data_IF_802440685217
#
_entry.id   IF_802440685217
#
_cell.length_a   1.000
_cell.length_b   1.000
_cell.length_c   1.000
_cell.angle_alpha   90.00
_cell.angle_beta   90.00
_cell.angle_gamma   90.00
#
_symmetry.space_group_name_H-M   'P 1'
#
loop_
_entity.id
_entity.type
_entity.pdbx_description
1 polymer ?
#
# COMPACT_ATOMS: atom_id res chain seq x y z
N UNK A 1 5.47 17.38 -21.81
CA UNK A 1 5.63 16.45 -20.64
C UNK A 1 4.24 16.88 -19.91
N UNK A 2 3.56 16.14 -19.22
CA UNK A 2 2.28 16.75 -18.30
C UNK A 2 3.03 16.49 -17.20
N UNK A 3 2.67 16.64 -16.18
CA UNK A 3 3.16 16.83 -14.84
C UNK A 3 2.65 15.65 -14.37
N UNK A 4 1.63 15.00 -15.13
CA UNK A 4 1.56 13.36 -14.36
C UNK A 4 2.49 12.54 -15.06
N UNK A 5 3.06 12.43 -15.66
CA UNK A 5 3.86 11.12 -16.44
C UNK A 5 5.22 11.76 -15.57
N UNK A 6 5.69 12.94 -15.34
CA UNK A 6 6.76 12.82 -14.84
C UNK A 6 6.52 12.10 -13.07
N UNK A 7 5.91 13.04 -12.34
CA UNK A 7 5.48 12.43 -11.16
C UNK A 7 5.63 10.67 -10.75
N UNK A 8 5.03 10.29 -12.08
CA UNK A 8 4.97 8.60 -12.20
C UNK A 8 6.04 7.81 -12.20
N UNK A 9 6.68 8.55 -13.11
CA UNK A 9 8.22 7.88 -13.49
C UNK A 9 9.39 8.17 -12.47
N UNK A 10 9.39 9.60 -12.08
CA UNK A 10 9.73 9.89 -10.70
C UNK A 10 9.10 8.92 -9.24
N UNK A 11 8.42 8.56 -9.03
CA UNK A 11 7.38 7.38 -8.06
C UNK A 11 8.32 6.07 -8.52
N UNK A 12 7.99 5.43 -9.74
CA UNK A 12 8.74 4.16 -9.72
C UNK A 12 10.21 3.77 -9.64
N UNK A 13 10.79 5.31 -9.53
CA UNK A 13 12.37 5.13 -9.84
C UNK A 13 12.65 4.93 -8.59
N UNK A 14 11.66 5.71 -7.39
CA UNK A 14 12.22 5.68 -6.33
C UNK A 14 11.62 4.55 -5.55
N UNK A 15 10.72 3.98 -5.84
CA UNK A 15 10.02 3.09 -5.35
C UNK A 15 11.05 1.75 -5.65
N UNK A 16 11.42 1.68 -6.76
CA UNK A 16 12.95 0.62 -7.06
C UNK A 16 13.99 1.11 -6.25
N UNK A 17 14.44 2.17 -6.51
CA UNK A 17 15.56 2.12 -5.53
C UNK A 17 15.02 1.95 -3.92
N UNK A 18 14.59 2.42 -3.79
CA UNK A 18 13.81 2.14 -2.20
C UNK A 18 13.80 0.12 -2.06
N UNK A 19 13.31 -0.87 -3.35
CA UNK A 19 13.63 -1.93 -2.74
C UNK A 19 14.49 -2.56 -2.89
N UNK A 20 16.08 -1.85 -4.10
CA UNK A 20 17.42 -2.23 -4.38
C UNK A 20 18.19 -2.20 -2.78
N UNK A 21 18.70 -3.49 -2.29
CA UNK A 21 19.16 -3.75 -0.88
C UNK A 21 20.51 -2.33 -0.87
N UNK A 22 21.38 -2.00 -2.00
CA UNK A 22 22.41 -1.45 -1.58
C UNK A 22 22.23 -0.09 -1.80
N UNK A 23 21.08 0.36 -2.55
CA UNK A 23 20.80 1.85 -2.86
C UNK A 23 19.92 2.20 -1.08
N UNK A 24 18.89 1.88 -1.08
CA UNK A 24 18.26 1.78 0.20
C UNK A 24 19.35 2.20 1.60
N UNK A 25 20.36 1.16 1.91
CA UNK A 25 20.83 1.08 2.99
C UNK A 25 22.08 2.69 2.65
N UNK A 26 22.48 2.60 1.27
CA UNK A 26 23.57 3.36 0.99
C UNK A 26 23.06 5.24 0.98
N UNK A 27 21.60 5.47 0.60
CA UNK A 27 21.03 6.21 0.90
C UNK A 27 19.89 6.49 2.07
N UNK A 28 19.84 5.83 2.58
CA UNK A 28 18.57 5.69 3.96
C UNK A 28 17.14 6.15 3.49
N UNK A 29 17.01 5.26 2.30
CA UNK A 29 15.68 5.34 1.47
C UNK A 29 14.49 4.98 2.00
N UNK A 30 14.62 4.32 3.21
CA UNK A 30 13.82 3.75 4.03
C UNK A 30 12.84 4.86 4.41
N UNK A 31 13.13 6.58 4.60
CA UNK A 31 12.29 7.47 4.97
C UNK A 31 11.29 8.15 4.44
N UNK A 32 11.53 7.87 2.95
CA UNK A 32 10.42 7.98 1.68
C UNK A 32 9.62 7.42 1.08
N UNK A 33 9.12 5.95 2.05
CA UNK A 33 8.23 4.86 2.09
C UNK A 33 7.08 5.60 2.27
N UNK A 34 6.62 5.97 3.43
CA UNK A 34 5.57 7.00 3.47
C UNK A 34 4.81 8.16 2.49
N UNK A 35 6.17 8.70 1.80
CA UNK A 35 5.76 9.84 0.95
C UNK A 35 5.69 9.04 -0.48
N UNK A 36 6.05 7.54 -0.85
CA UNK A 36 5.76 7.34 -2.18
C UNK A 36 4.43 6.73 -2.46
N UNK A 37 3.71 7.17 -3.44
CA UNK A 37 2.32 6.84 -4.08
C UNK A 37 2.23 4.67 -4.21
N UNK A 38 1.39 4.32 -3.79
CA UNK A 38 1.01 3.19 -4.92
C UNK A 38 1.11 3.28 -5.89
N UNK A 39 1.80 2.51 -7.32
CA UNK A 39 1.89 2.42 -8.67
C UNK A 39 0.45 1.67 -8.92
N UNK A 40 -0.68 3.04 -9.30
CA UNK A 40 -2.16 2.51 -9.38
C UNK A 40 -2.11 2.33 -11.31
N UNK A 41 -2.34 1.03 -10.67
CA UNK A 41 -2.56 -0.12 -11.97
C UNK A 41 -3.55 -1.15 -11.58
N UNK A 42 -4.31 -1.77 -12.79
CA UNK A 42 -4.99 -2.49 -12.89
C UNK A 42 -5.47 -3.65 -11.26
N UNK A 43 -4.47 -4.21 -11.34
CA UNK A 43 -3.74 -5.26 -9.76
C UNK A 43 -4.79 -4.65 -8.80
N UNK A 44 -3.96 -3.25 -8.78
CA UNK A 44 -3.76 -2.44 -7.28
C UNK A 44 -5.21 -1.65 -7.38
N UNK A 45 -6.09 -1.48 -8.19
CA UNK A 45 -7.22 -0.73 -8.23
C UNK A 45 -8.32 -2.13 -7.91
N UNK A 46 -8.05 -3.11 -8.20
CA UNK A 46 -8.84 -4.64 -7.70
C UNK A 46 -8.93 -4.69 -6.10
N UNK A 47 -7.41 -4.74 -5.79
CA UNK A 47 -6.91 -4.86 -4.65
C UNK A 47 -7.74 -4.14 -3.55
N UNK A 48 -7.63 -2.83 -3.65
CA UNK A 48 -7.84 -1.83 -3.04
C UNK A 48 -9.55 -1.44 -2.73
N UNK A 49 -10.00 -2.28 -4.26
CA UNK A 49 -11.87 -2.40 -3.92
C UNK A 49 -12.07 -3.41 -3.87
N UNK A 50 -11.71 -4.28 -3.58
CA UNK A 50 -11.21 -5.75 -2.39
C UNK A 50 -11.50 -5.94 -1.31
N UNK A 51 -10.36 -4.89 -0.72
CA UNK A 51 -10.10 -4.57 0.86
C UNK A 51 -11.27 -3.59 0.94
N UNK A 52 -11.76 -2.61 0.44
CA UNK A 52 -12.41 -1.78 1.21
C UNK A 52 -13.55 -2.21 0.72
N UNK A 53 -14.44 -3.30 0.23
CA UNK A 53 -15.50 -3.92 0.40
C UNK A 53 -15.27 -5.30 1.62
N UNK A 54 -14.53 -5.12 2.02
CA UNK A 54 -14.35 -6.60 3.14
C UNK A 54 -14.15 -5.86 4.71
N UNK A 55 -13.74 -3.92 4.75
CA UNK A 55 -13.77 -3.76 5.85
C UNK A 55 -14.15 -2.97 6.19
N UNK A 56 -14.55 -2.64 7.62
CA UNK A 56 -15.50 -2.11 8.68
C UNK A 56 -15.22 -0.70 8.64
N UNK A 57 -16.62 0.33 8.60
CA UNK A 57 -15.93 1.69 8.62
C UNK A 57 -15.42 1.98 10.20
N UNK A 58 -15.12 3.19 10.16
CA UNK A 58 -14.72 4.14 8.79
C UNK A 58 -14.33 4.07 7.98
N UNK A 59 -14.07 3.94 6.45
CA UNK A 59 -13.14 3.78 5.53
C UNK A 59 -13.65 5.46 4.83
N UNK A 60 -12.44 5.78 3.77
CA UNK A 60 -12.06 6.80 3.31
C UNK A 60 -13.18 6.47 1.79
N UNK A 61 -13.69 7.53 1.70
CA UNK A 61 -14.38 7.87 0.11
C UNK A 61 -13.27 7.44 -1.07
N UNK A 62 -13.97 6.23 -1.72
CA UNK A 62 -13.23 5.57 -2.97
C UNK A 62 -14.30 5.94 -4.08
N UNK A 63 -13.69 6.87 -5.03
CA UNK A 63 -14.43 7.73 -6.01
C UNK A 63 -14.48 6.67 -7.13
N UNK A 64 -15.87 5.88 -7.90
CA UNK A 64 -15.86 5.17 -8.95
C UNK A 64 -15.27 5.64 -10.43
N UNK A 65 -14.96 4.74 -11.47
CA UNK A 65 -14.87 5.31 -12.78
C UNK A 65 -16.69 5.41 -13.64
N UNK A 66 -16.26 6.25 -14.12
CA UNK A 66 -17.44 7.07 -15.14
C UNK A 66 -18.29 5.76 -15.50
N UNK A 67 -17.29 4.90 -16.37
CA UNK A 67 -17.64 3.68 -16.99
C UNK A 67 -17.46 2.35 -16.17
N UNK A 68 -17.22 2.29 -15.01
CA UNK A 68 -17.22 1.06 -13.99
C UNK A 68 -15.80 0.61 -14.13
N UNK A 69 -14.70 1.18 -15.66
CA UNK A 69 -13.83 0.01 -15.73
C UNK A 69 -12.52 0.90 -15.53
N UNK A 70 -11.39 1.00 -14.64
CA UNK A 70 -10.11 1.71 -14.79
C UNK A 70 -9.37 1.61 -15.94
N UNK A 71 -9.20 2.98 -16.04
CA UNK A 71 -7.98 3.26 -17.27
C UNK A 71 -6.95 4.20 -16.54
N UNK A 72 -5.76 3.80 -16.81
CA UNK A 72 -4.66 4.50 -16.38
C UNK A 72 -4.61 5.82 -17.36
N UNK A 73 -4.96 6.06 -18.44
CA UNK A 73 -4.55 6.90 -19.61
C UNK A 73 -5.78 8.13 -19.29
N UNK A 74 -7.52 7.73 -18.68
CA UNK A 74 -8.15 8.48 -18.43
C UNK A 74 -8.25 8.81 -16.95
N UNK A 75 -7.35 8.74 -15.91
CA UNK A 75 -7.42 8.39 -14.48
C UNK A 75 -7.24 9.93 -14.19
N UNK A 76 -8.86 10.32 -13.49
CA UNK A 76 -8.21 12.23 -13.45
C UNK A 76 -7.57 12.22 -12.08
N UNK A 77 -7.42 12.92 -11.37
CA UNK A 77 -6.62 13.76 -10.30
C UNK A 77 -7.33 13.54 -8.84
N UNK A 78 -8.42 13.32 -8.66
CA UNK A 78 -9.41 12.87 -7.77
C UNK A 78 -9.57 11.96 -7.38
N UNK A 79 -10.18 11.00 -8.91
CA UNK A 79 -9.76 9.47 -8.63
C UNK A 79 -8.48 9.03 -8.05
N UNK A 80 -7.27 9.07 -9.00
CA UNK A 80 -5.80 9.35 -7.94
C UNK A 80 -6.11 9.63 -6.60
N UNK A 81 -6.03 10.62 -6.07
CA UNK A 81 -6.02 10.82 -4.74
C UNK A 81 -6.74 9.62 -3.87
N UNK A 82 -7.97 9.93 -3.78
CA UNK A 82 -9.22 9.07 -3.98
C UNK A 82 -8.73 7.66 -3.38
N UNK A 83 -8.01 6.98 -4.50
CA UNK A 83 -7.29 5.32 -4.40
C UNK A 83 -5.89 5.27 -3.39
N UNK A 84 -5.23 6.66 -3.72
CA UNK A 84 -4.26 6.76 -2.57
C UNK A 84 -4.14 7.26 -1.33
N UNK A 85 -5.15 7.71 -0.76
CA UNK A 85 -5.68 8.29 0.62
C UNK A 85 -6.55 6.49 0.83
N UNK A 86 -7.29 5.92 0.01
CA UNK A 86 -7.81 4.74 0.83
C UNK A 86 -6.23 3.44 0.60
N UNK A 87 -5.52 3.43 0.01
CA UNK A 87 -4.66 2.76 0.27
C UNK A 87 -3.73 3.29 1.00
N UNK A 88 -3.30 4.48 1.60
CA UNK A 88 -2.74 4.16 2.93
C UNK A 88 -3.20 3.88 4.04
N UNK A 89 -4.54 4.14 4.26
CA UNK A 89 -5.44 4.10 5.31
C UNK A 89 -5.53 2.43 5.15
N UNK A 90 -5.99 1.68 4.30
CA UNK A 90 -6.05 -0.17 4.17
C UNK A 90 -4.23 0.22 4.87
N UNK A 91 -2.78 0.15 3.89
CA UNK A 91 -1.56 0.00 4.15
C UNK A 91 -1.45 0.11 5.85
N UNK A 92 -2.11 0.75 6.48
CA UNK A 92 -1.49 1.36 7.45
C UNK A 92 -2.64 0.18 9.02
N UNK A 93 -3.62 0.37 8.38
CA UNK A 93 -4.77 -0.49 9.54
C UNK A 93 -5.08 -2.08 9.07
N UNK A 94 -4.92 -2.53 7.66
CA UNK A 94 -4.72 -4.12 7.53
C UNK A 94 -3.26 -4.55 7.42
N UNK A 95 -2.35 -3.86 6.93
CA UNK A 95 -0.92 -4.65 6.77
C UNK A 95 0.29 -4.15 6.93
N UNK A 96 -0.04 -2.99 8.20
CA UNK A 96 0.96 -2.31 8.83
C UNK A 96 2.17 -1.80 8.35
N UNK A 97 1.94 -1.57 6.97
CA UNK A 97 3.17 -1.18 6.22
C UNK A 97 2.32 -0.17 5.52
N UNK A 98 3.61 0.93 4.45
CA UNK A 98 3.30 2.03 4.02
C UNK A 98 2.84 1.33 2.43
N UNK A 99 1.67 2.41 1.64
CA UNK A 99 0.95 2.51 0.49
C UNK A 99 1.80 1.87 -0.64
N UNK A 100 3.00 2.37 -0.90
CA UNK A 100 3.97 1.73 -1.74
C UNK A 100 4.13 0.30 -1.97
N UNK A 101 3.62 -0.30 -0.73
CA UNK A 101 3.95 -2.00 -0.77
C UNK A 101 2.67 -2.43 -1.19
N UNK A 102 1.84 -1.75 -0.94
CA UNK A 102 0.50 -2.80 -1.53
C UNK A 102 0.11 -3.44 -2.49
N UNK A 103 0.97 -2.77 -3.43
CA UNK A 103 1.27 -3.90 -4.64
C UNK A 103 1.87 -4.59 -4.80
N UNK A 104 2.56 -5.03 -3.81
CA UNK A 104 3.16 -6.69 -3.50
C UNK A 104 2.20 -7.61 -2.97
N UNK A 105 1.26 -7.17 -1.79
CA UNK A 105 0.36 -8.17 -1.64
C UNK A 105 -1.10 -7.87 -3.13
N UNK A 106 -1.03 -7.26 -4.08
CA UNK A 106 -2.37 -7.10 -4.64
C UNK A 106 -1.50 -7.82 -6.17
N UNK A 107 -0.27 -7.92 -6.14
CA UNK A 107 0.09 -8.97 -7.34
C UNK A 107 -0.65 -10.53 -7.62
N UNK A 108 -0.73 -10.77 -8.91
CA UNK A 108 -1.49 -11.87 -8.80
C UNK A 108 0.14 -13.26 -8.49
N UNK A 109 -0.83 -14.10 -7.58
CA UNK A 109 0.22 -15.67 -7.29
C UNK A 109 0.80 -15.44 -5.87
N UNK A 110 0.79 -14.18 -5.38
CA UNK A 110 1.28 -13.71 -3.62
C UNK A 110 0.25 -15.06 -3.27
N UNK A 111 0.70 -15.87 -2.37
CA UNK A 111 -0.67 -16.49 -1.36
C UNK A 111 -1.12 -15.64 -0.06
N UNK A 112 -1.86 -15.00 -0.58
CA UNK A 112 -2.95 -14.70 1.25
C UNK A 112 -2.16 -15.06 2.16
N UNK A 113 -0.99 -14.65 2.37
CA UNK A 113 -0.46 -15.37 4.37
C UNK A 113 -1.55 -14.36 5.13
N UNK A 114 -2.79 -15.25 5.51
CA UNK A 114 -3.82 -14.71 6.45
C UNK A 114 -2.86 -14.68 7.99
N UNK A 115 -3.32 -13.31 8.17
CA UNK A 115 -3.00 -12.83 9.40
C UNK A 115 -3.62 -13.81 10.31
N UNK A 116 -2.22 -15.13 10.90
CA UNK A 116 -2.76 -15.79 11.92
C UNK A 116 -2.04 -14.89 13.34
N UNK A 117 -2.85 -14.33 13.86
CA UNK A 117 -2.99 -14.82 15.73
C UNK A 117 -1.54 -13.63 15.80
N UNK A 118 -1.62 -12.37 17.11
CA UNK A 118 -1.13 -11.96 17.37
C UNK A 118 -0.47 -13.23 18.17
N UNK A 119 0.89 -13.10 18.40
CA UNK A 119 1.16 -14.03 19.98
C UNK A 119 1.21 -13.40 21.15
N UNK A 120 0.07 -13.75 21.96
CA UNK A 120 0.11 -13.74 23.60
C UNK A 120 1.05 -14.38 24.16
N UNK A 121 2.35 -13.64 24.15
CA UNK A 121 3.10 -14.36 24.76
C UNK A 121 2.86 -13.65 26.41
N UNK A 122 1.74 -14.15 27.45
CA UNK A 122 1.57 -13.95 28.44
C UNK A 122 2.98 -14.24 29.30
N UNK A 123 3.25 -13.19 29.59
CA UNK A 123 4.81 -13.44 30.80
C UNK A 123 4.22 -12.99 32.24
N UNK A 124 3.62 -14.66 32.71
CA UNK A 124 3.37 -14.64 34.07
C UNK A 124 4.58 -14.50 34.97
N UNK A 125 5.14 -13.94 35.55
CA UNK A 125 6.01 -13.90 36.46
C UNK A 125 5.81 -15.16 37.69
N UNK A 126 6.66 -16.01 38.00
CA UNK A 126 6.73 -16.53 39.35
C UNK A 126 7.82 -17.51 39.36
N UNK A 127 8.79 -17.59 39.70
CA UNK A 127 10.19 -18.91 40.67
C UNK A 127 11.33 -18.19 40.65
N UNK A 128 11.14 -17.25 41.88
CA UNK A 128 11.18 -17.73 43.35
C UNK A 128 12.42 -18.29 43.91
N UNK A 129 13.32 -17.89 44.36
CA UNK A 129 14.14 -18.93 45.41
C UNK A 129 15.14 -19.85 44.47
N UNK A 130 16.55 -19.29 44.38
CA UNK A 130 17.36 -20.03 45.50
C UNK A 130 18.48 -19.21 44.97
#
# INVERSE_FOLDING_TARGET
MSWGTARKCLNIFLRDATYNYYMRNRYGLEVIEPLLEVPLDNNVEKGIRRDMRRLKPPLPPLLEFENGAFSIIDLKREQHESYQNAAEWIAREEYRTHRVHLNLFYFPGVRSMKSSQTPTHAVTASDAVE
#
